data_IF_203069392292
#
_entry.id   IF_203069392292
#
_cell.length_a   1.000
_cell.length_b   1.000
_cell.length_c   1.000
_cell.angle_alpha   90.00
_cell.angle_beta   90.00
_cell.angle_gamma   90.00
#
_symmetry.space_group_name_H-M   'P 1'
#
loop_
_entity.id
_entity.type
_entity.pdbx_description
1 polymer ?
#
# COMPACT_ATOMS: atom_id res chain seq x y z
N UNK A 1 -17.07 -35.98 8.88
CA UNK A 1 -17.43 -35.96 7.60
C UNK A 1 -17.19 -34.69 6.94
N UNK A 2 -16.22 -35.07 5.83
CA UNK A 2 -15.91 -33.63 4.90
C UNK A 2 -16.91 -33.50 4.04
N UNK A 3 -17.68 -33.07 4.49
CA UNK A 3 -19.20 -32.42 3.41
C UNK A 3 -18.72 -31.48 1.84
N UNK A 4 -17.36 -31.73 1.57
CA UNK A 4 -17.09 -30.41 0.69
C UNK A 4 -17.28 -30.91 -0.62
N UNK A 5 -16.73 -32.69 -0.75
CA UNK A 5 -17.14 -32.93 -2.02
C UNK A 5 -18.46 -33.56 -2.49
N UNK A 6 -18.75 -33.64 -1.55
CA UNK A 6 -20.82 -34.22 -1.72
C UNK A 6 -21.58 -32.95 -2.33
N UNK A 7 -21.32 -31.49 -2.15
CA UNK A 7 -21.58 -30.22 -2.74
C UNK A 7 -21.15 -30.35 -4.55
N UNK A 8 -22.67 -29.60 -4.93
CA UNK A 8 -22.69 -29.49 -6.37
C UNK A 8 -21.08 -28.61 -6.63
N UNK A 9 -21.18 -28.83 -7.93
CA UNK A 9 -19.83 -28.20 -8.32
C UNK A 9 -20.12 -26.70 -8.79
N UNK A 10 -21.41 -26.60 -8.47
CA UNK A 10 -21.30 -24.62 -8.50
C UNK A 10 -21.16 -24.03 -7.18
N UNK A 11 -21.80 -24.45 -6.00
CA UNK A 11 -21.14 -24.36 -4.19
C UNK A 11 -19.89 -24.10 -4.36
N UNK A 12 -19.25 -25.98 -4.58
CA UNK A 12 -17.87 -25.82 -4.43
C UNK A 12 -17.04 -24.10 -5.26
N UNK A 13 -17.22 -24.29 -6.74
CA UNK A 13 -16.26 -23.21 -7.03
C UNK A 13 -16.89 -21.63 -6.38
N UNK A 14 -18.16 -21.68 -5.63
CA UNK A 14 -18.36 -20.51 -4.97
C UNK A 14 -17.50 -20.61 -3.64
N UNK A 15 -17.55 -21.36 -2.94
CA UNK A 15 -16.92 -21.88 -2.31
C UNK A 15 -14.95 -20.99 -1.98
N UNK A 16 -14.68 -21.72 -3.25
CA UNK A 16 -13.47 -21.70 -3.76
C UNK A 16 -13.01 -19.84 -3.98
N UNK A 17 -13.87 -19.62 -4.99
CA UNK A 17 -14.32 -18.10 -5.31
C UNK A 17 -14.30 -17.00 -3.93
N UNK A 18 -15.15 -17.25 -2.66
CA UNK A 18 -15.10 -16.38 -1.73
C UNK A 18 -14.12 -16.53 -0.54
N UNK A 19 -13.19 -17.78 -0.76
CA UNK A 19 -11.51 -18.25 0.01
C UNK A 19 -10.98 -17.65 -0.80
N UNK A 20 -10.71 -17.60 -1.83
CA UNK A 20 -9.65 -16.24 -2.68
C UNK A 20 -9.35 -15.13 -1.41
N UNK A 21 -7.80 -14.98 -0.93
CA UNK A 21 -7.82 -13.97 0.00
C UNK A 21 -7.73 -12.41 -0.59
N UNK A 22 -8.11 -11.16 -0.42
CA UNK A 22 -7.55 -9.79 -0.65
C UNK A 22 -6.39 -9.60 -0.27
N UNK A 23 -5.65 -9.75 -1.32
CA UNK A 23 -3.79 -9.57 -1.00
C UNK A 23 -3.52 -8.27 -1.20
N UNK A 24 -2.32 -7.66 -0.78
CA UNK A 24 -1.38 -6.38 -0.97
C UNK A 24 -0.18 -7.10 -1.54
N UNK A 25 -0.27 -6.50 -3.05
CA UNK A 25 0.73 -6.95 -3.82
C UNK A 25 1.58 -5.70 -4.20
N UNK A 26 3.21 -6.02 -3.47
CA UNK A 26 4.00 -5.05 -3.50
C UNK A 26 4.76 -4.38 -4.98
N UNK A 27 4.59 -3.43 -5.53
CA UNK A 27 5.90 -3.13 -6.92
C UNK A 27 6.53 -2.16 -6.08
N UNK A 28 8.07 -2.18 -6.42
CA UNK A 28 9.25 -1.93 -6.12
C UNK A 28 9.21 -2.77 -4.87
N UNK A 29 10.49 -3.03 -4.82
CA UNK A 29 11.50 -4.03 -3.34
C UNK A 29 11.43 -2.64 -2.35
N UNK A 30 10.64 -3.40 -1.35
CA UNK A 30 10.36 -2.54 0.17
C UNK A 30 11.91 -1.96 0.67
N UNK A 31 12.53 -0.51 0.88
CA UNK A 31 13.46 0.17 1.47
C UNK A 31 13.21 0.36 2.93
N UNK A 32 13.43 -0.35 4.03
CA UNK A 32 13.48 0.39 5.20
C UNK A 32 15.21 0.37 5.99
N UNK A 33 16.13 1.29 5.95
CA UNK A 33 17.26 0.65 6.63
C UNK A 33 17.68 0.75 8.21
N UNK A 34 16.28 1.28 8.72
CA UNK A 34 16.26 1.34 9.89
C UNK A 34 15.42 0.09 11.04
N UNK A 35 14.92 -0.64 9.88
CA UNK A 35 13.88 -2.13 10.68
C UNK A 35 14.20 -3.40 10.85
N UNK A 36 14.85 -3.66 9.73
CA UNK A 36 14.84 -5.40 9.64
C UNK A 36 16.28 -5.25 8.58
N UNK A 37 16.69 -6.75 8.72
CA UNK A 37 18.17 -6.86 7.36
C UNK A 37 17.29 -6.73 6.44
N UNK A 38 17.95 -5.87 5.10
CA UNK A 38 17.56 -5.77 3.90
C UNK A 38 17.12 -7.56 3.52
N UNK A 39 18.13 -8.29 4.01
CA UNK A 39 17.87 -9.92 2.96
C UNK A 39 16.31 -10.08 3.96
N UNK A 40 16.23 -10.23 4.97
CA UNK A 40 14.89 -10.30 5.79
C UNK A 40 13.44 -9.94 4.80
N UNK A 41 13.60 -8.49 4.28
CA UNK A 41 12.79 -7.78 3.60
C UNK A 41 12.80 -7.81 2.47
N UNK A 42 13.34 -8.44 1.86
CA UNK A 42 13.75 -8.90 0.39
C UNK A 42 12.76 -10.36 0.36
N UNK A 43 13.11 -11.07 1.50
CA UNK A 43 12.66 -12.48 1.46
C UNK A 43 11.13 -12.51 1.48
N UNK A 44 10.56 -11.39 2.05
CA UNK A 44 9.56 -11.25 2.50
C UNK A 44 8.67 -10.38 1.45
N UNK A 45 9.19 -9.65 0.37
CA UNK A 45 8.73 -9.24 -1.07
C UNK A 45 8.77 -10.12 -1.59
N UNK A 46 9.76 -11.09 -1.83
CA UNK A 46 9.31 -12.13 -2.72
C UNK A 46 8.16 -13.31 -2.27
N UNK A 47 8.50 -13.46 -1.19
CA UNK A 47 7.14 -14.19 -0.82
C UNK A 47 5.79 -13.70 -0.68
N UNK A 48 5.40 -12.47 -0.76
CA UNK A 48 4.49 -11.87 -0.90
C UNK A 48 4.36 -12.01 -1.99
N UNK A 49 4.64 -12.28 -3.17
CA UNK A 49 4.72 -12.19 -4.43
C UNK A 49 4.45 -13.99 -5.01
N UNK A 50 4.30 -14.75 -4.49
CA UNK A 50 4.34 -16.10 -4.41
C UNK A 50 2.40 -16.41 -4.65
N UNK A 51 2.00 -17.53 -5.38
CA UNK A 51 0.87 -17.66 -5.23
C UNK A 51 -0.18 -17.82 -4.11
N UNK A 52 -1.34 -17.72 -4.14
CA UNK A 52 -2.06 -17.86 -2.64
C UNK A 52 -2.03 -19.48 -2.26
N UNK A 53 -1.70 -20.03 -1.15
CA UNK A 53 -1.54 -21.57 -0.75
C UNK A 53 -2.95 -22.09 -1.44
N UNK A 54 -4.34 -21.02 -1.14
CA UNK A 54 -5.55 -22.35 -1.95
C UNK A 54 -4.63 -22.51 -3.25
N UNK A 55 -4.41 -22.08 -4.43
CA UNK A 55 -3.94 -22.63 -5.17
C UNK A 55 -3.41 -24.16 -5.43
N UNK A 56 -2.77 -24.34 -3.88
CA UNK A 56 -2.10 -25.50 -4.15
C UNK A 56 -3.17 -26.89 -3.33
N UNK A 57 -4.33 -26.28 -3.00
CA UNK A 57 -5.00 -27.37 -2.05
C UNK A 57 -5.47 -28.83 -3.21
N UNK A 58 -6.23 -28.44 -4.38
CA UNK A 58 -6.62 -29.20 -5.71
C UNK A 58 -6.45 -28.51 -6.68
N UNK A 59 -6.92 -29.47 -7.55
CA UNK A 59 -6.85 -29.15 -9.31
C UNK A 59 -7.90 -27.86 -9.38
N UNK A 60 -9.27 -28.21 -8.92
CA UNK A 60 -10.69 -27.42 -8.80
C UNK A 60 -9.87 -26.27 -8.40
N UNK A 61 -9.36 -25.37 -7.24
CA UNK A 61 -9.08 -24.49 -6.46
C UNK A 61 -7.86 -24.18 -7.47
N UNK A 62 -6.84 -24.83 -7.93
CA UNK A 62 -5.97 -24.08 -8.46
C UNK A 62 -6.71 -23.66 -9.76
N UNK A 63 -7.34 -24.43 -10.62
CA UNK A 63 -8.01 -23.89 -11.72
C UNK A 63 -8.95 -22.16 -11.93
N UNK A 64 -9.45 -21.77 -10.40
CA UNK A 64 -10.13 -21.00 -10.10
C UNK A 64 -9.10 -19.83 -9.72
N UNK A 65 -8.02 -20.17 -8.94
CA UNK A 65 -7.34 -18.94 -8.76
C UNK A 65 -5.86 -18.39 -10.18
N UNK A 66 -6.16 -19.81 -10.86
CA UNK A 66 -5.39 -18.74 -11.97
C UNK A 66 -6.09 -18.46 -12.82
N UNK A 67 -7.44 -18.72 -12.90
CA UNK A 67 -9.05 -17.92 -13.81
C UNK A 67 -8.70 -16.76 -13.21
N UNK A 68 -8.32 -16.38 -11.91
CA UNK A 68 -8.66 -14.84 -11.65
C UNK A 68 -7.37 -14.50 -11.42
N UNK A 69 -6.09 -14.91 -11.96
CA UNK A 69 -4.98 -14.31 -12.30
C UNK A 69 -4.49 -14.01 -13.96
N UNK A 70 -5.49 -14.49 -14.83
CA UNK A 70 -5.41 -13.59 -15.76
C UNK A 70 -6.23 -12.55 -16.13
N UNK A 71 -5.59 -12.05 -17.33
CA UNK A 71 -5.98 -10.35 -18.09
C UNK A 71 -6.93 -10.88 -18.31
N UNK A 72 -8.47 -9.68 -18.39
CA UNK A 72 -9.21 -10.08 -18.95
C UNK A 72 -8.94 -10.53 -20.49
N UNK A 73 -10.15 -10.93 -21.37
CA UNK A 73 -10.20 -11.39 -22.65
C UNK A 73 -10.18 -9.43 -23.44
N UNK A 74 -9.05 -9.40 -23.94
CA UNK A 74 -9.46 -8.41 -25.24
C UNK A 74 -8.24 -7.28 -24.27
N UNK A 75 -7.62 -7.06 -23.15
CA UNK A 75 -6.73 -6.65 -22.54
C UNK A 75 -5.33 -6.76 -23.11
N UNK A 76 -4.91 -6.20 -23.74
CA UNK A 76 -3.53 -6.25 -24.16
C UNK A 76 -2.37 -5.17 -23.49
N UNK A 77 -1.53 -5.56 -22.84
CA UNK A 77 -0.58 -4.60 -21.95
C UNK A 77 0.99 -5.04 -22.96
N UNK A 78 1.61 -3.60 -22.51
CA UNK A 78 2.92 -3.42 -23.44
C UNK A 78 3.91 -4.64 -22.14
N UNK A 79 4.66 -5.31 -22.95
CA UNK A 79 5.34 -6.34 -22.38
C UNK A 79 5.87 -5.58 -21.46
N UNK A 80 6.63 -4.49 -21.47
CA UNK A 80 6.97 -3.84 -19.89
C UNK A 80 6.07 -3.45 -18.57
N UNK A 81 5.04 -3.19 -18.87
CA UNK A 81 3.72 -3.02 -18.02
C UNK A 81 4.04 -3.52 -16.70
N UNK A 82 4.66 -3.10 -15.72
CA UNK A 82 4.43 -3.52 -13.84
C UNK A 82 5.47 -5.10 -14.73
N UNK A 83 6.30 -4.95 -14.46
CA UNK A 83 7.13 -5.99 -15.22
C UNK A 83 7.88 -6.85 -14.00
N UNK A 84 7.24 -7.50 -13.33
CA UNK A 84 7.34 -9.04 -12.57
C UNK A 84 5.96 -9.96 -12.51
N UNK A 85 6.24 -10.97 -12.85
CA UNK A 85 5.24 -12.11 -12.40
C UNK A 85 3.77 -12.02 -12.63
N UNK A 86 2.88 -12.39 -13.54
CA UNK A 86 1.87 -12.14 -14.29
C UNK A 86 0.61 -12.75 -13.18
N UNK A 87 0.90 -13.05 -12.63
CA UNK A 87 -0.39 -13.51 -11.36
C UNK A 87 -1.58 -13.34 -10.57
N UNK A 88 -0.88 -11.61 -10.40
CA UNK A 88 -1.72 -10.51 -9.28
C UNK A 88 -3.14 -10.02 -10.10
N UNK A 89 -3.57 -10.64 -11.42
CA UNK A 89 -4.50 -9.62 -12.25
C UNK A 89 -5.49 -9.40 -11.39
N UNK A 90 -6.18 -10.11 -10.60
CA UNK A 90 -7.36 -10.08 -9.55
C UNK A 90 -7.88 -8.93 -9.62
N UNK A 91 -8.93 -8.82 -9.99
CA UNK A 91 -9.94 -7.50 -9.14
C UNK A 91 -10.11 -7.54 -7.62
N UNK A 92 -9.59 -8.12 -6.94
CA UNK A 92 -9.64 -8.33 -5.52
C UNK A 92 -8.54 -7.65 -4.92
N UNK A 93 -7.47 -8.18 -5.58
CA UNK A 93 -5.84 -7.72 -5.06
C UNK A 93 -5.54 -6.24 -4.67
N UNK A 94 -5.20 -5.57 -3.71
CA UNK A 94 -5.02 -4.16 -4.11
C UNK A 94 -3.15 -3.84 -4.66
N UNK A 95 -2.67 -3.52 -5.19
CA UNK A 95 -1.37 -2.93 -6.06
C UNK A 95 -0.90 -2.14 -4.83
N UNK A 96 0.12 -1.97 -4.16
CA UNK A 96 0.47 -1.42 -3.45
C UNK A 96 2.28 -0.93 -3.76
N UNK A 97 2.57 0.48 -4.60
CA UNK A 97 3.51 0.87 -4.33
C UNK A 97 4.45 1.03 -3.59
N UNK A 98 5.51 0.20 -3.07
CA UNK A 98 6.59 1.12 -2.34
C UNK A 98 7.48 2.19 -2.52
N UNK A 99 7.71 2.91 -1.82
CA UNK A 99 8.97 3.88 -1.67
C UNK A 99 10.03 3.53 -2.14
N UNK A 100 11.04 3.75 -3.15
CA UNK A 100 12.45 3.48 -3.01
C UNK A 100 12.99 4.09 -2.07
N UNK A 101 14.29 3.06 -1.72
CA UNK A 101 15.26 4.16 -1.04
C UNK A 101 15.70 5.53 -1.31
N UNK A 102 16.30 6.39 0.04
CA UNK A 102 16.73 7.87 -0.12
C UNK A 102 17.98 7.87 -1.59
N UNK A 103 18.68 6.73 -2.06
CA UNK A 103 19.22 6.64 -3.25
C UNK A 103 18.47 5.35 -4.03
N UNK A 104 18.23 6.51 -5.20
CA UNK A 104 17.26 5.44 -6.00
C UNK A 104 18.57 5.76 -7.71
N UNK A 105 18.76 4.61 -7.63
CA UNK A 105 19.28 4.00 -9.09
C UNK A 105 18.62 4.65 -10.05
N UNK A 106 19.43 5.38 -10.87
CA UNK A 106 18.26 6.12 -12.14
C UNK A 106 17.50 4.99 -12.71
N UNK A 107 17.75 3.73 -13.41
CA UNK A 107 16.95 2.74 -13.39
C UNK A 107 15.83 2.24 -12.41
N UNK A 108 15.99 2.21 -11.55
CA UNK A 108 14.83 2.01 -10.25
C UNK A 108 13.89 3.06 -10.73
N UNK A 109 14.01 4.48 -10.47
CA UNK A 109 13.52 5.74 -10.91
C UNK A 109 12.49 5.86 -12.13
N UNK A 110 13.07 5.55 -13.17
CA UNK A 110 12.69 5.48 -14.54
C UNK A 110 11.45 3.98 -14.32
N UNK A 111 11.58 3.53 -13.81
CA UNK A 111 10.72 2.17 -13.46
C UNK A 111 9.44 2.62 -12.82
N UNK A 112 9.48 3.29 -11.61
CA UNK A 112 8.78 3.89 -11.03
C UNK A 112 7.83 4.29 -11.43
N UNK A 113 8.39 5.85 -12.58
CA UNK A 113 7.67 6.57 -13.00
C UNK A 113 7.11 5.49 -14.02
N UNK A 114 7.53 4.78 -14.88
CA UNK A 114 6.77 4.18 -16.07
C UNK A 114 5.18 3.55 -15.45
N UNK A 115 5.28 2.61 -14.09
CA UNK A 115 4.64 1.85 -13.59
C UNK A 115 3.57 3.12 -12.98
N UNK A 116 3.59 3.99 -12.36
CA UNK A 116 2.62 5.28 -12.13
C UNK A 116 1.76 5.15 -13.69
N UNK A 117 2.68 5.86 -14.37
CA UNK A 117 2.14 6.06 -15.96
C UNK A 117 1.55 4.94 -15.99
N UNK A 118 1.87 3.81 -15.92
CA UNK A 118 0.54 2.83 -16.70
C UNK A 118 -1.24 2.80 -15.61
N UNK A 119 -0.59 3.12 -14.21
CA UNK A 119 -2.05 3.38 -13.28
C UNK A 119 -2.79 4.05 -14.36
N UNK A 120 -2.33 5.31 -14.81
CA UNK A 120 -3.04 6.65 -15.35
C UNK A 120 -3.66 6.01 -16.93
N UNK A 121 -3.01 4.35 -17.71
CA UNK A 121 -2.99 4.70 -19.44
C UNK A 121 -3.69 2.95 -19.30
N UNK A 122 -4.21 2.66 -17.89
CA UNK A 122 -4.91 1.12 -18.12
C UNK A 122 -5.72 1.27 -16.62
N UNK A 123 -7.25 1.45 -16.75
CA UNK A 123 -7.95 1.51 -16.09
C UNK A 123 -8.47 0.26 -15.84
N UNK A 124 -8.04 -1.06 -15.75
CA UNK A 124 -7.79 -2.25 -14.63
C UNK A 124 -7.06 -1.80 -13.65
N UNK A 125 -5.81 -1.45 -13.74
CA UNK A 125 -4.79 -1.39 -12.51
C UNK A 125 -5.26 -0.37 -11.57
N UNK A 126 -6.26 0.41 -11.94
CA UNK A 126 -6.88 1.81 -11.04
C UNK A 126 -7.59 1.31 -9.59
N UNK A 127 -8.47 0.34 -10.40
CA UNK A 127 -9.22 -0.31 -9.21
C UNK A 127 -9.14 -0.55 -7.86
N UNK A 128 -7.80 -0.82 -7.25
CA UNK A 128 -7.60 -0.91 -6.15
C UNK A 128 -5.71 -0.73 -5.83
N UNK A 129 -5.35 0.83 -5.92
CA UNK A 129 -4.20 0.90 -5.71
C UNK A 129 -3.82 1.57 -4.70
N UNK A 130 -2.55 1.43 -3.84
CA UNK A 130 -2.21 1.89 -2.78
C UNK A 130 -0.94 2.25 -2.94
N UNK A 131 -0.15 3.67 -2.30
CA UNK A 131 0.43 4.37 -2.83
C UNK A 131 1.16 4.89 -1.19
N UNK A 132 2.49 4.48 -1.26
CA UNK A 132 3.28 4.50 0.04
C UNK A 132 3.35 6.52 0.11
N UNK A 133 2.94 6.45 1.30
CA UNK A 133 3.45 8.11 1.50
C UNK A 133 4.03 9.00 1.25
N UNK A 134 5.84 8.42 1.27
CA UNK A 134 7.05 8.82 1.09
C UNK A 134 7.07 9.03 -0.71
N UNK A 135 6.18 8.32 -1.33
CA UNK A 135 5.94 8.74 -2.64
C UNK A 135 5.14 9.56 -3.25
N UNK A 136 4.27 10.31 -2.27
CA UNK A 136 2.86 11.27 -2.69
C UNK A 136 3.91 12.55 -1.89
N UNK A 137 3.75 12.50 -0.46
CA UNK A 137 5.01 13.36 0.69
C UNK A 137 5.01 12.59 2.04
N UNK A 138 6.12 12.51 2.21
CA UNK A 138 6.27 11.94 3.48
C UNK A 138 5.86 11.71 4.73
N UNK A 139 5.35 10.99 5.31
CA UNK A 139 4.69 11.06 6.71
C UNK A 139 5.27 10.93 7.83
N UNK A 140 6.48 10.40 7.52
CA UNK A 140 7.63 11.07 9.12
C UNK A 140 8.60 11.64 8.42
N UNK A 141 8.59 13.04 9.19
CA UNK A 141 9.35 14.11 8.93
C UNK A 141 10.79 13.96 8.26
N UNK A 142 11.42 12.83 8.81
CA UNK A 142 13.33 12.87 8.54
C UNK A 142 13.21 11.82 7.44
N UNK A 143 12.34 11.06 6.98
CA UNK A 143 12.43 10.76 5.22
C UNK A 143 12.00 12.05 3.78
N UNK A 144 13.12 11.81 3.33
CA UNK A 144 13.05 12.81 2.40
C UNK A 144 12.28 12.25 1.04
N UNK A 145 11.47 13.59 0.54
CA UNK A 145 10.87 13.20 -0.73
C UNK A 145 11.33 12.36 -1.54
N UNK A 146 10.64 11.21 -2.47
CA UNK A 146 10.76 11.04 -3.71
C UNK A 146 11.39 11.85 -4.68
N UNK A 147 12.34 11.84 -5.51
CA UNK A 147 12.85 11.94 -6.99
C UNK A 147 12.05 12.75 -8.08
N UNK A 148 10.86 11.53 -7.36
CA UNK A 148 9.47 12.06 -8.76
C UNK A 148 8.98 12.80 -8.87
N UNK A 149 8.66 13.42 -10.18
CA UNK A 149 8.11 14.70 -10.82
C UNK A 149 6.59 14.72 -9.90
N UNK A 150 6.42 15.89 -9.01
CA UNK A 150 4.81 16.22 -8.47
C UNK A 150 4.08 16.18 -9.28
N UNK A 151 3.86 16.63 -10.61
CA UNK A 151 2.81 17.06 -11.73
C UNK A 151 2.27 15.60 -11.67
N UNK A 152 3.65 14.41 -11.96
CA UNK A 152 3.13 13.26 -12.16
C UNK A 152 1.97 12.25 -11.35
N UNK A 153 2.57 12.66 -10.07
CA UNK A 153 1.73 11.76 -8.50
C UNK A 153 1.10 12.64 -8.46
N UNK A 154 0.56 13.79 -9.08
CA UNK A 154 -0.58 14.49 -8.54
C UNK A 154 -1.62 13.89 -9.70
N UNK A 155 -1.07 14.01 -11.27
CA UNK A 155 -2.16 13.20 -12.19
C UNK A 155 -2.83 11.88 -12.03
N UNK A 156 -2.06 11.07 -11.12
CA UNK A 156 -1.88 9.44 -11.16
C UNK A 156 -3.01 9.61 -10.46
N UNK A 157 -2.98 10.73 -8.63
CA UNK A 157 -3.80 10.56 -7.90
C UNK A 157 -5.10 11.13 -8.43
N UNK A 158 -5.25 12.29 -9.11
CA UNK A 158 -6.54 12.58 -9.89
C UNK A 158 -7.06 11.71 -10.76
N UNK A 159 -6.55 11.01 -11.11
CA UNK A 159 -6.97 10.20 -12.16
C UNK A 159 -7.86 9.13 -11.33
N UNK A 160 -7.69 9.23 -10.19
CA UNK A 160 -8.32 7.70 -9.27
C UNK A 160 -9.50 8.66 -8.17
N UNK A 161 -10.45 7.97 -8.26
CA UNK A 161 -11.71 8.22 -7.89
C UNK A 161 -11.32 8.15 -6.09
N UNK A 162 -10.61 7.11 -5.70
CA UNK A 162 -10.38 7.00 -3.98
C UNK A 162 -9.12 6.35 -4.33
N UNK A 163 -7.77 6.61 -3.21
CA UNK A 163 -6.50 6.43 -3.26
C UNK A 163 -6.21 5.96 -1.93
N UNK A 164 -5.71 4.60 -2.00
CA UNK A 164 -5.18 4.15 -1.11
C UNK A 164 -4.01 4.79 -0.19
N UNK A 165 -3.79 5.34 0.63
CA UNK A 165 -2.31 5.80 0.80
C UNK A 165 -1.71 5.34 2.32
N UNK A 166 -0.48 4.78 2.25
CA UNK A 166 0.03 3.85 3.13
C UNK A 166 0.91 4.84 4.02
N UNK A 167 0.58 5.65 5.01
CA UNK A 167 0.86 6.97 5.62
C UNK A 167 2.55 6.58 6.68
N UNK A 168 2.36 4.73 6.67
CA UNK A 168 3.67 3.80 7.29
C UNK A 168 3.69 2.28 7.01
N UNK A 169 4.60 2.18 6.73
CA UNK A 169 4.73 0.24 6.70
C UNK A 169 5.98 -0.05 8.31
N UNK A 170 4.82 -0.80 8.86
CA UNK A 170 5.68 -1.75 10.08
C UNK A 170 5.77 -3.06 9.66
N UNK A 171 7.12 -3.35 9.00
CA UNK A 171 7.53 -4.56 9.11
C UNK A 171 7.82 -5.96 10.73
N UNK A 172 7.08 -6.55 10.90
CA UNK A 172 6.84 -7.20 11.80
C UNK A 172 7.83 -8.55 11.55
N UNK A 173 8.85 -8.68 11.70
CA UNK A 173 9.73 -10.24 11.79
C UNK A 173 8.97 -11.65 12.88
N UNK A 174 8.45 -12.07 12.42
CA UNK A 174 7.70 -13.18 12.79
C UNK A 174 7.21 -14.12 12.25
N UNK A 175 7.19 -16.11 12.62
CA UNK A 175 6.85 -16.64 11.70
C UNK A 175 5.38 -16.71 11.15
N UNK A 176 4.72 -17.73 10.25
CA UNK A 176 3.59 -17.82 9.82
C UNK A 176 2.68 -18.32 11.09
N UNK A 177 3.22 -19.40 11.99
CA UNK A 177 2.70 -19.63 13.08
C UNK A 177 2.40 -18.70 13.78
N UNK A 178 3.06 -17.95 14.31
CA UNK A 178 2.98 -16.98 15.40
C UNK A 178 1.75 -15.96 14.77
N UNK A 179 2.46 -15.64 13.81
CA UNK A 179 1.09 -14.43 13.28
C UNK A 179 -0.13 -15.54 13.04
N UNK A 180 -0.75 -16.59 12.48
CA UNK A 180 -1.81 -17.57 12.63
C UNK A 180 -2.41 -17.32 13.72
N UNK A 181 -1.66 -17.94 15.09
CA UNK A 181 -2.11 -18.12 16.61
C UNK A 181 -2.67 -16.73 17.16
N UNK A 182 -2.40 -15.44 16.53
CA UNK A 182 -3.19 -14.48 16.21
C UNK A 182 -4.26 -13.88 15.70
N UNK A 183 -4.20 -14.74 14.52
CA UNK A 183 -5.40 -14.75 13.61
C UNK A 183 -5.27 -13.52 12.90
N UNK A 184 -3.78 -13.05 12.25
CA UNK A 184 -3.28 -12.09 10.98
C UNK A 184 -2.80 -12.50 10.16
N UNK A 185 -2.52 -11.91 9.31
CA UNK A 185 -1.94 -12.08 7.96
C UNK A 185 -2.61 -13.21 7.06
N UNK A 186 -3.96 -13.42 7.28
CA UNK A 186 -4.54 -14.32 6.32
C UNK A 186 -4.48 -15.87 6.30
N UNK A 187 -3.44 -16.56 7.66
CA UNK A 187 -2.89 -17.75 7.99
C UNK A 187 -1.57 -17.60 7.22
N UNK A 188 -1.22 -16.40 6.67
CA UNK A 188 -0.10 -16.67 5.56
C UNK A 188 0.09 -16.36 4.54
N UNK A 189 -1.36 -16.58 4.05
CA UNK A 189 -1.68 -15.92 3.00
C UNK A 189 -1.84 -14.55 2.54
N UNK A 190 -2.13 -13.96 3.36
CA UNK A 190 -2.17 -12.58 3.31
C UNK A 190 -0.92 -11.30 3.98
N UNK A 191 0.53 -11.49 3.69
CA UNK A 191 1.78 -11.50 4.37
C UNK A 191 1.94 -9.62 4.23
N UNK A 192 0.74 -8.95 3.70
CA UNK A 192 0.41 -7.81 3.83
C UNK A 192 -0.58 -7.31 4.17
N UNK A 193 -1.30 -6.69 4.99
CA UNK A 193 -2.07 -5.99 5.51
C UNK A 193 -2.78 -4.31 5.74
N UNK A 194 -3.56 -3.64 4.76
CA UNK A 194 -3.61 -2.17 4.99
C UNK A 194 -4.92 -2.12 6.66
N UNK A 195 -4.26 -1.96 7.61
CA UNK A 195 -4.82 -1.42 8.40
C UNK A 195 -5.21 0.05 8.50
N UNK A 196 -6.72 0.56 9.22
CA UNK A 196 -6.91 1.84 9.45
C UNK A 196 -6.02 2.06 10.20
N UNK A 197 -5.22 3.54 10.48
CA UNK A 197 -4.60 3.95 11.28
C UNK A 197 -5.26 4.53 12.58
N UNK A 198 -6.76 4.28 13.22
CA UNK A 198 -7.53 4.59 13.77
C UNK A 198 -8.29 3.39 14.67
N UNK A 199 -7.86 2.23 13.91
CA UNK A 199 -8.32 0.93 14.09
C UNK A 199 -7.54 0.58 15.17
N UNK A 200 -7.92 0.80 16.60
CA UNK A 200 -6.58 0.29 17.87
C UNK A 200 -7.27 -1.24 17.80
N UNK A 201 -8.27 -1.71 18.10
CA UNK A 201 -8.19 -3.39 18.31
C UNK A 201 -7.24 -3.62 17.52
N UNK A 202 -7.53 -3.83 15.91
CA UNK A 202 -6.87 -4.03 15.05
C UNK A 202 -4.99 -3.82 15.08
N UNK A 203 -4.73 -3.07 15.17
CA UNK A 203 -3.11 -1.90 16.00
C UNK A 203 -2.35 -3.27 17.09
N UNK A 204 -3.47 -2.97 18.02
CA UNK A 204 -2.87 -3.64 18.81
C UNK A 204 -2.92 -5.53 18.90
N UNK A 205 -3.42 -6.10 18.04
CA UNK A 205 -3.07 -7.32 17.58
C UNK A 205 -1.68 -7.55 17.40
N UNK A 206 -1.25 -6.62 16.23
CA UNK A 206 -0.17 -6.70 15.37
C UNK A 206 1.00 -5.77 16.16
N UNK A 207 0.56 -5.20 17.34
CA UNK A 207 1.31 -5.03 18.88
C UNK A 207 1.52 -6.00 19.63
N UNK A 208 0.77 -6.99 19.93
CA UNK A 208 1.36 -8.41 20.39
C UNK A 208 1.63 -8.73 20.01
N UNK A 209 1.98 -9.20 18.40
CA UNK A 209 2.75 -9.96 17.45
C UNK A 209 4.37 -9.46 17.81
N UNK A 210 4.16 -8.14 17.54
CA UNK A 210 5.67 -7.73 17.65
C UNK A 210 6.26 -7.34 19.06
N UNK A 211 5.54 -7.43 19.96
CA UNK A 211 6.34 -7.46 21.76
C UNK A 211 6.61 -8.88 21.80
N UNK A 212 6.09 -10.01 21.08
CA UNK A 212 6.21 -11.78 21.50
C UNK A 212 6.94 -11.50 20.55
N UNK A 213 7.75 -10.92 19.59
CA UNK A 213 8.92 -11.38 18.68
C UNK A 213 10.06 -10.66 18.89
N UNK A 214 10.47 -9.52 20.11
CA UNK A 214 11.37 -9.04 20.44
C UNK A 214 12.59 -8.18 19.70
N UNK A 215 11.64 -7.85 18.34
CA UNK A 215 12.17 -7.06 17.14
C UNK A 215 13.10 -5.71 17.73
N UNK A 216 13.95 -5.26 16.73
CA UNK A 216 14.65 -3.81 16.84
C UNK A 216 13.44 -2.60 17.05
N UNK A 217 14.25 -1.76 17.41
CA UNK A 217 13.92 -0.93 18.32
C UNK A 217 12.56 0.13 17.22
N UNK A 218 12.76 0.47 16.11
CA UNK A 218 12.08 1.03 14.89
C UNK A 218 10.76 1.49 15.03
N UNK A 219 9.60 0.11 15.11
CA UNK A 219 8.44 0.23 15.42
C UNK A 219 7.95 0.39 16.64
N UNK A 220 8.77 0.75 17.95
CA UNK A 220 8.55 1.02 19.15
C UNK A 220 8.00 2.40 18.77
N UNK A 221 8.93 3.20 18.19
CA UNK A 221 8.45 4.61 17.98
C UNK A 221 6.70 5.11 17.45
N UNK A 222 6.52 3.95 16.23
CA UNK A 222 5.34 4.08 15.82
C UNK A 222 4.59 3.41 16.46
N UNK A 223 4.47 2.19 17.55
CA UNK A 223 3.34 1.68 18.46
C UNK A 223 2.89 2.91 19.62
N UNK A 224 4.19 3.89 19.90
CA UNK A 224 3.99 4.51 21.16
C UNK A 224 3.18 5.79 21.18
N UNK A 225 3.55 6.07 19.24
CA UNK A 225 3.39 7.45 19.07
C UNK A 225 1.23 7.72 18.58
N UNK A 226 1.10 6.39 17.84
CA UNK A 226 -0.36 5.25 17.51
C UNK A 226 -1.37 6.03 18.14
N UNK A 227 -1.20 5.98 19.70
CA UNK A 227 -2.12 5.63 20.64
C UNK A 227 -2.51 7.34 20.98
N UNK A 228 -1.49 8.18 20.98
CA UNK A 228 -1.37 9.75 21.34
C UNK A 228 -2.35 10.15 20.48
N UNK A 229 -2.04 11.31 21.27
CA UNK A 229 -2.74 12.95 20.04
C UNK A 229 -1.99 13.49 19.27
N UNK A 230 -0.68 13.12 19.53
CA UNK A 230 0.02 13.35 18.46
C UNK A 230 0.08 12.87 17.44
N UNK A 231 -0.69 11.21 17.10
CA UNK A 231 -0.63 10.65 15.90
C UNK A 231 -1.64 11.66 14.81
N UNK A 232 -2.41 11.44 15.47
CA UNK A 232 -3.93 12.10 14.96
C UNK A 232 -3.50 14.02 14.51
N UNK A 233 -2.96 14.56 15.35
CA UNK A 233 -2.07 16.14 14.92
C UNK A 233 -1.62 15.54 13.86
N UNK A 234 -0.45 14.51 13.17
CA UNK A 234 0.47 14.46 12.40
C UNK A 234 -0.60 13.84 11.18
N UNK A 235 -1.38 12.79 11.13
CA UNK A 235 -2.65 13.08 10.03
C UNK A 235 -2.68 13.97 9.73
N UNK A 236 -3.91 14.98 10.73
CA UNK A 236 -4.04 16.57 10.14
C UNK A 236 -3.25 17.12 9.70
N UNK A 237 -2.21 17.75 10.20
CA UNK A 237 -1.10 18.13 9.68
C UNK A 237 -0.45 17.75 7.85
N UNK A 238 -0.41 16.10 7.79
CA UNK A 238 -0.27 15.76 6.62
C UNK A 238 -1.37 16.04 5.82
N UNK A 239 -2.50 15.74 6.28
CA UNK A 239 -3.74 16.21 5.49
C UNK A 239 -3.23 17.70 4.26
N UNK A 240 -3.37 18.72 5.81
CA UNK A 240 -3.35 19.83 5.15
C UNK A 240 -2.59 20.32 4.14
N UNK A 241 -1.43 19.82 4.65
CA UNK A 241 0.23 19.77 4.03
C UNK A 241 -0.21 19.47 2.38
N UNK A 242 -0.76 17.98 2.16
CA UNK A 242 -0.90 17.75 1.13
C UNK A 242 -2.12 18.72 0.19
N UNK A 243 -3.37 18.85 0.70
CA UNK A 243 -4.18 20.06 0.29
C UNK A 243 -3.51 21.17 0.12
N UNK A 244 -2.47 22.23 0.90
CA UNK A 244 -1.65 22.44 -0.22
C UNK A 244 -1.05 22.59 -1.22
N UNK A 245 -0.38 21.25 -1.36
CA UNK A 245 0.14 21.13 -2.91
C UNK A 245 -0.40 20.25 -3.83
N UNK A 246 -1.74 20.03 -3.47
CA UNK A 246 -2.75 20.07 -4.35
C UNK A 246 -3.09 21.09 -5.54
N UNK A 247 -3.18 22.38 -4.20
CA UNK A 247 -3.74 23.62 -4.71
C UNK A 247 -2.38 24.20 -5.57
N UNK A 248 -1.12 24.08 -5.30
CA UNK A 248 0.13 24.47 -5.94
C UNK A 248 0.26 24.06 -7.09
N UNK A 249 -0.35 22.38 -7.04
CA UNK A 249 -0.66 22.00 -8.32
C UNK A 249 -1.40 21.74 -9.33
N UNK A 250 -2.32 22.29 -9.15
CA UNK A 250 -3.29 22.88 -9.97
C UNK A 250 -3.48 24.43 -10.79
N UNK A 251 -2.59 24.99 -9.88
CA UNK A 251 -2.27 26.77 -10.18
C UNK A 251 -0.81 26.57 -11.01
N UNK A 252 0.08 25.98 -11.03
CA UNK A 252 1.30 25.62 -11.36
C UNK A 252 1.44 25.10 -12.98
N UNK A 253 0.23 24.55 -13.34
CA UNK A 253 -0.46 23.51 -14.43
C UNK A 253 -1.76 24.42 -15.06
N UNK A 254 -1.58 24.58 -15.86
CA UNK A 254 -2.67 25.93 -16.22
C UNK A 254 -4.22 24.95 -16.29
N UNK A 255 -5.37 25.82 -16.57
CA UNK A 255 -5.71 26.67 -17.79
C UNK A 255 -5.82 28.39 -16.50
N UNK A 256 -5.29 28.21 -15.53
CA UNK A 256 -5.19 29.68 -14.96
C UNK A 256 -4.26 30.87 -14.90
N UNK A 257 -4.56 32.33 -14.77
CA UNK A 257 -3.48 33.18 -15.22
C UNK A 257 -2.56 33.04 -13.20
N UNK A 258 -1.72 33.99 -13.68
CA UNK A 258 -0.04 34.50 -13.03
C UNK A 258 -0.82 35.22 -11.45
N UNK A 259 -0.08 35.57 -10.71
CA UNK A 259 1.52 35.85 -10.02
C UNK A 259 1.25 35.74 -8.82
N UNK A 260 -0.38 35.38 -7.79
CA UNK A 260 0.23 35.92 -6.44
C UNK A 260 -0.58 34.36 -5.87
N UNK A 261 -1.61 33.94 -6.86
CA UNK A 261 -2.59 32.44 -6.65
C UNK A 261 -3.02 32.41 -5.24
N UNK A 262 -3.08 31.31 -4.69
CA UNK A 262 -4.06 31.16 -3.66
C UNK A 262 -2.52 30.85 -2.55
N UNK A 263 -1.28 31.17 -2.70
CA UNK A 263 -0.42 31.24 -1.23
C UNK A 263 -0.50 31.73 -0.27
N UNK A 264 -1.69 32.17 -0.28
CA UNK A 264 -1.95 32.82 1.78
C UNK A 264 -2.74 31.46 1.93
N UNK A 265 -3.92 30.97 0.97
CA UNK A 265 -4.50 29.57 1.72
C UNK A 265 -3.47 28.57 1.74
N UNK A 266 -2.49 28.32 0.88
CA UNK A 266 -1.33 27.14 1.00
C UNK A 266 -0.49 27.36 2.50
N UNK A 267 -0.15 28.76 2.59
CA UNK A 267 0.48 29.39 3.68
C UNK A 267 -0.43 29.22 4.60
N UNK A 268 -1.30 29.24 5.20
CA UNK A 268 -2.45 29.05 5.81
C UNK A 268 -2.51 27.56 6.40
N UNK A 269 -3.13 26.59 5.08
CA UNK A 269 -2.99 25.18 6.00
C UNK A 269 -1.86 24.59 6.49
N UNK A 270 -0.55 24.76 5.61
CA UNK A 270 0.49 24.50 6.26
C UNK A 270 0.64 25.03 7.73
N UNK A 271 0.34 26.05 8.62
CA UNK A 271 0.38 26.63 9.27
C UNK A 271 -0.87 26.07 10.04
N UNK A 272 -1.72 25.90 9.85
CA UNK A 272 -3.28 26.09 10.86
C UNK A 272 -3.89 24.54 9.93
N UNK A 273 -3.82 23.37 10.21
CA UNK A 273 -4.63 22.31 9.47
C UNK A 273 -6.12 22.49 9.81
N UNK A 274 -6.82 22.87 10.91
CA UNK A 274 -8.17 23.44 10.78
C UNK A 274 -8.54 24.19 9.97
N UNK A 275 -7.86 25.13 9.18
CA UNK A 275 -8.37 26.02 8.14
C UNK A 275 -8.66 25.44 6.87
N UNK A 276 -8.63 23.72 6.72
CA UNK A 276 -8.69 22.56 5.80
C UNK A 276 -10.54 22.65 5.63
N UNK A 277 -10.79 23.12 6.72
CA UNK A 277 -12.50 22.58 6.60
C UNK A 277 -13.47 23.95 6.33
N UNK A 278 -12.45 25.19 6.08
CA UNK A 278 -12.95 26.47 5.78
C UNK A 278 -13.61 26.61 4.90
N UNK A 279 -14.51 27.25 4.47
CA UNK A 279 -15.21 27.87 2.87
C UNK A 279 -14.13 27.69 2.13
N UNK A 280 -13.47 29.43 2.62
CA UNK A 280 -12.61 29.36 1.78
C UNK A 280 -11.42 28.68 1.28
N UNK A 281 -10.88 27.72 1.88
CA UNK A 281 -10.02 26.10 1.62
C UNK A 281 -10.59 25.23 0.64
N UNK A 282 -11.93 24.94 0.99
CA UNK A 282 -13.45 24.37 0.58
C UNK A 282 -13.04 24.30 -1.47
N UNK A 283 -13.53 25.63 -1.40
CA UNK A 283 -13.42 25.60 -2.41
C UNK A 283 -12.40 25.59 -3.89
N UNK A 284 -11.34 25.38 -3.16
CA UNK A 284 -9.77 25.05 -3.89
C UNK A 284 -9.47 23.38 -3.97
N UNK A 285 -10.15 23.31 -3.25
CA UNK A 285 -10.60 21.36 -2.90
C UNK A 285 -11.42 20.47 -3.76
N UNK A 286 -12.32 20.74 -4.75
CA UNK A 286 -13.10 20.71 -5.74
C UNK A 286 -12.53 19.70 -6.17
N UNK A 287 -12.42 18.72 -6.48
CA UNK A 287 -11.49 17.94 -7.11
C UNK A 287 -10.56 17.28 -6.45
N UNK A 288 -10.25 17.71 -5.61
CA UNK A 288 -9.18 16.73 -4.28
C UNK A 288 -9.59 15.10 -4.41
N UNK A 289 -8.55 14.08 -4.32
CA UNK A 289 -9.37 13.09 -4.40
C UNK A 289 -9.37 12.59 -2.75
N UNK A 290 -10.16 11.48 -3.19
CA UNK A 290 -10.54 11.01 -1.78
C UNK A 290 -9.34 10.65 -1.40
N UNK A 291 -8.50 10.32 0.03
CA UNK A 291 -7.77 9.38 0.32
C UNK A 291 -8.04 8.41 1.10
N UNK A 292 -7.79 7.44 1.03
CA UNK A 292 -8.44 6.68 2.29
C UNK A 292 -7.02 5.94 2.75
N UNK A 293 -6.41 6.40 4.17
CA UNK A 293 -5.68 6.59 5.22
C UNK A 293 -5.36 4.92 5.65
N UNK A 294 -4.22 4.14 5.54
CA UNK A 294 -4.39 3.09 5.56
C UNK A 294 -2.44 3.09 6.75
N UNK A 295 -2.18 2.05 7.69
CA UNK A 295 -0.74 1.73 7.81
C UNK A 295 -0.77 -0.30 6.96
N UNK A 296 0.43 -0.19 6.67
CA UNK A 296 0.61 -0.68 6.01
C UNK A 296 1.31 -2.18 6.86
N UNK A 297 0.93 -3.11 7.59
CA UNK A 297 1.83 -4.31 8.08
C UNK A 297 2.02 -5.58 7.15
N UNK A 298 3.82 -5.59 7.39
CA UNK A 298 4.12 -6.71 6.90
C UNK A 298 4.73 -7.77 7.63
N UNK A 299 4.46 -9.02 7.48
CA UNK A 299 5.13 -10.27 7.96
C UNK A 299 6.52 -10.14 7.44
N UNK A 300 7.42 -10.65 7.94
CA UNK A 300 9.51 -10.83 7.50
C UNK A 300 9.60 -12.09 8.09
N UNK A 301 9.08 -12.60 7.65
CA UNK A 301 9.52 -14.45 8.15
C UNK A 301 11.30 -14.44 8.38
N UNK A 302 11.73 -14.74 9.64
CA UNK A 302 13.40 -14.50 9.69
C UNK A 302 13.37 -15.67 8.75
N UNK A 303 15.28 -15.57 8.34
CA UNK A 303 16.05 -16.33 7.95
C UNK A 303 16.35 -18.05 8.89
N UNK A 304 15.27 -18.68 9.03
CA UNK A 304 16.16 -20.36 9.43
C UNK A 304 17.13 -20.22 8.58
N UNK A 305 18.13 -20.40 9.84
CA UNK A 305 19.44 -20.66 9.04
C UNK A 305 18.96 -22.20 8.43
N UNK A 306 19.11 -22.80 7.10
CA UNK A 306 18.99 -23.86 6.27
C UNK A 306 19.93 -24.91 7.30
N UNK A 307 19.39 -25.74 8.15
CA UNK A 307 20.50 -26.87 8.58
C UNK A 307 20.18 -27.39 7.37
N UNK A 308 21.24 -27.88 6.83
CA UNK A 308 21.39 -28.81 5.81
C UNK A 308 21.53 -30.30 6.97
N UNK A 309 20.31 -30.98 6.24
CA UNK A 309 20.00 -32.12 6.75
C UNK A 309 19.73 -33.21 5.47
#
# INVERSE_FOLDING_TARGET
MAQFPTLPAELRRLIWEFALPARVVEIGEPCDPDIIPEEDLRKAWILNRKHTAIAHVCWESRQISLARSKLPKGVTLAPDCMTDIRWWWNSTDIVHFNAPPEVIEARQRCRLVDNLLDLVKVPILSKKVSISADVVHPFLRFRNRSDIPKSLVWEVLCSMKTCIISLHTVCIRATNEQARELGLFGNGDEPAQLIDPFDKPAIQRFRQLWNNTKQEVSSVKFFDTIDTGRFTFRVERWLAEMSAEYIDFKWTNPPFPTPAGPRNITALLRRYPDQRHSPDAKQYLVGFPTLDLRIMFRLCPPVVDQVIT
#
